data_IF_573095830577
#
_entry.id   IF_573095830577
#
_cell.length_a   1.000
_cell.length_b   1.000
_cell.length_c   1.000
_cell.angle_alpha   90.00
_cell.angle_beta   90.00
_cell.angle_gamma   90.00
#
_symmetry.space_group_name_H-M   'P 1'
#
loop_
_entity.id
_entity.type
_entity.pdbx_description
1 polymer ?
#
# COMPACT_ATOMS: atom_id res chain seq x y z
N UNK A 1 0.82 -45.75 11.59
CA UNK A 1 1.71 -44.38 11.03
C UNK A 1 1.67 -43.38 11.13
N UNK A 2 0.44 -42.83 11.15
CA UNK A 2 -0.07 -41.59 11.40
C UNK A 2 0.11 -41.04 13.06
N UNK A 3 -0.27 -41.68 13.84
CA UNK A 3 0.27 -41.59 15.11
C UNK A 3 1.84 -41.11 15.24
N UNK A 4 2.49 -41.83 14.98
CA UNK A 4 4.38 -41.17 14.81
C UNK A 4 4.19 -40.35 13.89
N UNK A 5 3.59 -39.92 12.99
CA UNK A 5 3.91 -38.75 12.30
C UNK A 5 3.32 -37.54 13.25
N UNK A 6 2.36 -37.78 14.18
CA UNK A 6 2.05 -36.22 14.82
C UNK A 6 3.11 -36.42 15.70
N UNK A 7 3.34 -37.33 16.50
CA UNK A 7 4.28 -37.34 17.64
C UNK A 7 5.76 -36.71 17.12
N UNK A 8 6.21 -36.85 15.92
CA UNK A 8 7.13 -36.36 15.05
C UNK A 8 7.00 -35.42 15.28
N UNK A 9 6.24 -34.86 14.60
CA UNK A 9 4.99 -33.34 14.34
C UNK A 9 5.73 -32.64 15.75
N UNK A 10 5.25 -33.04 16.59
CA UNK A 10 5.27 -32.54 18.17
C UNK A 10 6.33 -32.56 18.89
N UNK A 11 7.41 -33.32 18.62
CA UNK A 11 9.00 -32.98 18.60
C UNK A 11 9.67 -32.14 17.77
N UNK A 12 9.34 -32.15 16.85
CA UNK A 12 9.57 -30.98 15.88
C UNK A 12 9.37 -29.55 15.81
N UNK A 13 8.21 -29.37 16.40
CA UNK A 13 7.78 -28.07 16.97
C UNK A 13 8.34 -27.96 18.42
N UNK A 14 8.62 -28.65 19.01
CA UNK A 14 8.98 -28.42 20.73
C UNK A 14 10.90 -28.34 20.17
N UNK A 15 11.39 -28.80 19.31
CA UNK A 15 12.83 -28.81 18.84
C UNK A 15 13.01 -27.53 18.05
N UNK A 16 11.92 -26.87 17.74
CA UNK A 16 12.18 -25.51 16.89
C UNK A 16 11.55 -24.73 17.70
N UNK A 17 10.84 -24.74 18.43
CA UNK A 17 10.06 -23.04 18.83
C UNK A 17 10.90 -23.49 20.74
N UNK A 18 10.61 -24.52 21.26
CA UNK A 18 11.01 -24.84 22.57
C UNK A 18 12.54 -24.57 22.99
N UNK A 19 13.26 -25.24 21.75
CA UNK A 19 14.78 -25.29 22.19
C UNK A 19 15.56 -24.79 21.33
N UNK A 20 15.50 -25.28 19.86
CA UNK A 20 16.29 -23.95 18.84
C UNK A 20 16.07 -22.64 18.73
N UNK A 21 14.92 -21.59 18.70
CA UNK A 21 14.60 -20.29 19.18
C UNK A 21 15.16 -19.60 20.37
N UNK A 22 15.10 -20.43 21.91
CA UNK A 22 15.60 -20.00 22.79
C UNK A 22 17.43 -19.89 23.24
N UNK A 23 17.89 -21.06 22.22
CA UNK A 23 18.78 -21.38 22.22
C UNK A 23 19.81 -19.89 21.50
N UNK A 24 19.05 -20.02 20.53
CA UNK A 24 19.16 -18.72 19.54
C UNK A 24 19.40 -17.38 20.27
N UNK A 25 18.67 -17.40 21.11
CA UNK A 25 18.79 -15.71 21.28
C UNK A 25 19.04 -15.36 22.50
N UNK A 26 19.22 -16.40 23.60
CA UNK A 26 20.54 -16.56 24.63
C UNK A 26 21.13 -16.82 24.86
N UNK A 27 21.88 -17.66 24.05
CA UNK A 27 23.34 -18.34 23.97
C UNK A 27 23.83 -18.59 22.80
N UNK A 28 23.35 -18.03 21.14
CA UNK A 28 24.48 -18.34 20.33
C UNK A 28 25.39 -17.37 20.17
N UNK A 29 25.31 -15.83 20.45
CA UNK A 29 26.11 -14.45 20.17
C UNK A 29 26.34 -14.39 22.05
N UNK A 30 27.35 -13.86 21.89
CA UNK A 30 28.16 -13.09 23.48
C UNK A 30 27.65 -11.92 23.19
N UNK A 31 27.87 -10.89 22.05
CA UNK A 31 27.46 -9.90 21.70
C UNK A 31 26.13 -9.68 21.00
N UNK A 32 25.13 -8.53 21.55
CA UNK A 32 23.89 -8.37 21.26
C UNK A 32 24.47 -7.53 19.85
N UNK A 33 23.41 -7.90 18.85
CA UNK A 33 23.90 -7.31 17.31
C UNK A 33 23.22 -5.56 17.49
N UNK A 34 22.11 -5.34 18.27
CA UNK A 34 21.40 -3.77 18.50
C UNK A 34 21.09 -3.94 20.30
N UNK A 35 21.05 -2.64 20.58
CA UNK A 35 20.32 -2.38 21.91
C UNK A 35 19.04 -2.86 22.11
N UNK A 36 19.20 -3.61 22.91
CA UNK A 36 17.31 -4.09 23.18
C UNK A 36 16.91 -3.09 24.29
N UNK A 37 15.76 -2.85 23.45
CA UNK A 37 14.99 -2.04 24.43
C UNK A 37 13.31 -2.01 24.87
N UNK A 38 13.26 -2.44 26.35
CA UNK A 38 11.78 -2.86 26.13
C UNK A 38 10.60 -1.95 25.83
N UNK A 39 9.32 -2.89 25.51
CA UNK A 39 8.30 -2.51 24.14
C UNK A 39 7.48 -1.95 25.10
N UNK A 40 6.81 -1.06 24.39
CA UNK A 40 5.87 -0.18 25.37
C UNK A 40 4.92 -0.96 26.54
N UNK A 41 4.05 -0.51 27.08
CA UNK A 41 3.32 -1.02 28.33
C UNK A 41 1.82 -1.30 27.61
N UNK A 42 1.61 -0.70 26.44
CA UNK A 42 0.31 -1.29 26.00
C UNK A 42 0.79 -2.52 25.32
N UNK A 43 1.90 -2.56 24.75
CA UNK A 43 2.52 -4.60 24.46
C UNK A 43 2.70 -5.43 25.47
N UNK A 44 3.54 -4.49 26.60
CA UNK A 44 3.43 -5.93 27.49
C UNK A 44 2.29 -6.13 28.93
N UNK A 45 1.21 -5.09 28.28
CA UNK A 45 -0.12 -5.85 28.73
C UNK A 45 -0.72 -7.02 28.21
N UNK A 46 -0.76 -6.40 26.99
CA UNK A 46 -1.17 -7.72 25.59
C UNK A 46 -0.67 -9.10 25.61
N UNK A 47 0.79 -8.74 26.19
CA UNK A 47 1.41 -10.35 26.30
C UNK A 47 1.23 -11.01 27.23
N UNK A 48 1.46 -10.22 28.60
CA UNK A 48 0.84 -10.49 29.60
C UNK A 48 -0.54 -11.29 29.25
N UNK A 49 -1.36 -10.45 29.21
CA UNK A 49 -2.55 -11.34 29.41
C UNK A 49 -3.21 -12.72 28.20
N UNK A 50 -2.16 -12.39 27.10
CA UNK A 50 -2.53 -13.71 26.37
C UNK A 50 -1.46 -14.97 26.37
N UNK A 51 -0.54 -14.54 27.66
CA UNK A 51 0.31 -15.42 28.25
C UNK A 51 -0.50 -16.18 29.19
N UNK A 52 -1.30 -15.67 29.83
CA UNK A 52 -2.46 -15.82 31.05
C UNK A 52 -3.13 -16.47 30.72
N UNK A 53 -3.81 -16.43 29.85
CA UNK A 53 -4.95 -16.74 29.03
C UNK A 53 -4.56 -18.33 28.65
N UNK A 54 -3.69 -18.11 27.78
CA UNK A 54 -2.56 -19.36 27.60
C UNK A 54 -2.53 -20.70 28.74
N UNK A 55 -1.55 -20.22 29.99
CA UNK A 55 -1.58 -20.98 30.95
C UNK A 55 -3.12 -21.52 31.41
N UNK A 56 -4.12 -20.63 31.45
CA UNK A 56 -5.15 -20.59 32.59
C UNK A 56 -6.26 -21.70 31.75
N UNK A 57 -6.43 -21.69 30.21
CA UNK A 57 -6.89 -22.79 29.46
C UNK A 57 -5.87 -24.14 29.52
N UNK A 58 -4.85 -24.01 29.15
CA UNK A 58 -3.87 -24.99 29.45
C UNK A 58 -3.77 -26.16 30.88
N UNK A 59 -3.65 -25.31 31.92
CA UNK A 59 -4.22 -26.05 33.26
C UNK A 59 -5.43 -26.48 33.78
N UNK A 60 -6.80 -25.62 33.03
CA UNK A 60 -7.71 -25.68 33.08
C UNK A 60 -8.95 -25.72 32.15
N UNK A 61 -8.81 -26.99 31.25
CA UNK A 61 -9.31 -27.28 29.96
C UNK A 61 -11.34 -27.09 30.09
N UNK A 62 -11.08 -27.08 31.08
CA UNK A 62 -12.70 -27.48 31.39
C UNK A 62 -13.71 -26.26 30.80
N UNK A 63 -13.17 -25.31 30.74
CA UNK A 63 -13.45 -23.94 30.80
C UNK A 63 -13.77 -24.10 28.98
N UNK A 64 -13.31 -24.85 28.40
CA UNK A 64 -13.49 -25.27 26.78
C UNK A 64 -14.38 -26.01 26.55
N UNK A 65 -14.55 -27.13 27.44
CA UNK A 65 -15.08 -28.29 27.06
C UNK A 65 -16.48 -28.18 27.58
N UNK A 66 -16.86 -27.18 28.23
CA UNK A 66 -18.15 -26.46 28.59
C UNK A 66 -18.70 -25.80 27.85
N UNK A 67 -18.28 -25.80 26.28
CA UNK A 67 -18.62 -24.69 25.78
C UNK A 67 -19.10 -25.76 24.36
N UNK A 68 -18.42 -26.81 24.06
CA UNK A 68 -18.58 -27.90 23.54
C UNK A 68 -19.59 -28.82 23.40
N UNK A 69 -20.74 -28.51 21.57
CA UNK A 69 -21.78 -29.00 21.98
C UNK A 69 -22.10 -30.55 21.69
N UNK A 70 -20.92 -31.29 21.88
CA UNK A 70 -20.83 -32.58 22.25
C UNK A 70 -20.38 -32.97 23.59
N UNK A 71 -20.65 -34.13 24.25
CA UNK A 71 -20.14 -34.67 25.54
C UNK A 71 -19.05 -34.79 25.23
N UNK A 72 -17.73 -34.39 25.58
CA UNK A 72 -16.15 -35.13 25.30
C UNK A 72 -15.76 -35.74 26.99
N UNK A 73 -15.57 -36.88 26.62
CA UNK A 73 -15.18 -37.74 27.98
C UNK A 73 -13.38 -38.17 27.82
N UNK A 74 -12.67 -37.11 28.16
CA UNK A 74 -11.42 -37.08 27.40
C UNK A 74 -10.42 -36.39 29.31
N UNK A 75 -9.32 -36.96 29.36
CA UNK A 75 -9.16 -36.91 30.89
C UNK A 75 -7.36 -36.23 30.15
N UNK A 76 -6.92 -35.16 30.03
CA UNK A 76 -5.64 -34.81 29.89
C UNK A 76 -4.64 -34.58 30.33
N UNK A 77 -4.56 -34.77 31.79
CA UNK A 77 -3.83 -35.32 32.96
C UNK A 77 -3.37 -36.66 33.14
N UNK A 78 -3.84 -37.25 32.36
CA UNK A 78 -4.53 -38.56 33.03
C UNK A 78 -2.83 -39.46 33.10
N UNK A 79 -1.92 -39.63 34.34
CA UNK A 79 -0.84 -40.22 34.10
C UNK A 79 0.29 -40.72 32.97
N UNK A 80 -0.57 -41.39 31.99
CA UNK A 80 0.04 -42.07 30.84
C UNK A 80 0.39 -40.91 30.27
N UNK A 81 -0.80 -39.84 30.11
CA UNK A 81 -0.01 -38.96 28.97
C UNK A 81 1.51 -37.92 29.70
N UNK A 82 0.70 -37.46 31.04
CA UNK A 82 1.59 -36.88 31.54
C UNK A 82 3.09 -37.50 31.18
N UNK A 83 3.42 -38.48 31.72
CA UNK A 83 4.84 -39.51 31.72
C UNK A 83 5.10 -39.44 30.25
N UNK A 84 4.34 -39.93 29.27
CA UNK A 84 4.70 -40.16 27.82
C UNK A 84 5.39 -38.75 27.01
N UNK A 85 4.73 -37.46 27.67
CA UNK A 85 5.07 -36.09 27.16
C UNK A 85 6.51 -35.48 27.76
N UNK A 86 6.54 -36.11 29.11
CA UNK A 86 7.72 -35.64 30.13
C UNK A 86 8.89 -36.33 29.47
N UNK A 87 8.54 -37.80 29.06
CA UNK A 87 9.47 -38.65 28.26
C UNK A 87 10.07 -37.81 26.75
N UNK A 88 9.03 -37.49 25.99
CA UNK A 88 9.44 -37.14 24.57
C UNK A 88 9.87 -35.24 24.78
N UNK A 89 9.91 -34.45 25.68
CA UNK A 89 10.38 -33.48 26.34
C UNK A 89 11.58 -33.64 26.42
N UNK A 90 11.96 -34.89 27.74
CA UNK A 90 12.91 -35.30 27.78
C UNK A 90 14.38 -35.54 26.79
N UNK A 91 13.96 -36.17 25.82
CA UNK A 91 14.26 -36.98 24.99
C UNK A 91 14.79 -36.04 23.47
N UNK A 92 13.66 -35.30 23.40
CA UNK A 92 13.90 -34.37 22.20
C UNK A 92 14.76 -32.72 23.00
N UNK A 93 15.04 -32.93 24.30
CA UNK A 93 16.71 -31.79 24.96
C UNK A 93 17.63 -32.67 24.83
N UNK A 94 17.82 -34.05 24.82
CA UNK A 94 19.11 -34.52 25.10
C UNK A 94 19.62 -34.61 23.62
N UNK A 95 18.49 -34.83 22.92
CA UNK A 95 19.08 -35.27 21.30
C UNK A 95 19.36 -33.56 20.60
N UNK A 96 18.65 -32.52 20.77
CA UNK A 96 18.80 -30.99 20.66
C UNK A 96 20.46 -30.77 21.45
N UNK A 97 20.56 -31.17 22.58
CA UNK A 97 22.25 -30.72 23.47
C UNK A 97 22.73 -31.57 22.56
N UNK A 98 22.73 -32.68 22.13
CA UNK A 98 23.84 -33.56 21.61
C UNK A 98 24.44 -32.85 19.98
N UNK A 99 23.18 -32.33 19.55
CA UNK A 99 23.05 -32.01 17.79
C UNK A 99 23.44 -30.54 17.79
N UNK A 100 23.31 -29.72 18.60
CA UNK A 100 23.37 -28.30 18.93
C UNK A 100 24.15 -27.77 18.11
N UNK A 101 25.53 -27.89 17.57
CA UNK A 101 26.34 -27.52 16.76
C UNK A 101 26.11 -27.49 15.43
N UNK A 102 25.44 -28.36 14.99
CA UNK A 102 24.42 -29.01 13.73
C UNK A 102 23.49 -27.79 13.22
N UNK A 103 22.77 -26.84 13.46
CA UNK A 103 21.09 -26.73 14.49
C UNK A 103 21.65 -25.22 14.10
N UNK A 104 22.69 -24.65 13.71
CA UNK A 104 23.01 -23.19 13.79
C UNK A 104 22.99 -22.90 12.24
N UNK A 105 21.91 -21.45 12.20
CA UNK A 105 21.13 -20.92 11.08
C UNK A 105 22.48 -21.01 10.22
N UNK A 106 22.44 -20.36 8.79
CA UNK A 106 22.96 -20.62 7.52
C UNK A 106 22.74 -19.08 7.13
N UNK A 107 23.23 -17.75 6.44
CA UNK A 107 22.95 -17.15 5.93
C UNK A 107 22.82 -17.71 4.64
N UNK A 108 21.50 -18.06 4.55
CA UNK A 108 20.64 -18.49 2.98
C UNK A 108 19.42 -17.81 2.98
N UNK A 109 19.20 -16.93 1.73
CA UNK A 109 17.86 -16.93 1.03
C UNK A 109 17.31 -18.02 0.67
N UNK A 110 15.98 -18.28 1.94
CA UNK A 110 15.23 -18.71 1.87
C UNK A 110 14.11 -18.44 0.52
N UNK A 111 13.69 -19.85 0.07
CA UNK A 111 12.91 -19.07 -0.97
C UNK A 111 11.51 -19.47 -0.86
N UNK A 112 11.09 -18.65 -0.38
CA UNK A 112 9.26 -18.54 0.50
C UNK A 112 8.67 -18.02 -0.71
N UNK A 113 7.22 -18.24 -0.40
CA UNK A 113 5.87 -17.65 -1.28
C UNK A 113 5.63 -16.52 -1.01
N UNK A 114 6.09 -15.87 -0.47
CA UNK A 114 6.52 -14.23 -0.70
C UNK A 114 7.23 -14.11 -1.94
N UNK A 115 8.04 -14.72 -2.69
CA UNK A 115 8.72 -14.92 -3.79
C UNK A 115 7.57 -14.55 -4.94
N UNK A 116 6.37 -15.16 -4.96
CA UNK A 116 5.36 -14.87 -6.22
C UNK A 116 4.69 -13.42 -5.87
N UNK A 117 4.44 -12.71 -4.47
CA UNK A 117 4.39 -11.52 -4.40
C UNK A 117 5.24 -10.33 -4.51
N UNK A 118 6.35 -10.68 -4.30
CA UNK A 118 7.22 -9.80 -4.18
C UNK A 118 8.21 -9.74 -5.54
N UNK A 119 7.94 -10.58 -6.86
CA UNK A 119 8.31 -10.02 -8.43
C UNK A 119 6.90 -9.19 -8.74
N UNK A 120 6.11 -9.97 -8.73
CA UNK A 120 4.98 -9.04 -9.15
C UNK A 120 4.66 -7.58 -8.43
N UNK A 121 4.96 -7.15 -7.38
CA UNK A 121 4.59 -6.27 -7.14
C UNK A 121 5.39 -5.41 -7.26
N UNK A 122 7.22 -6.00 -7.64
CA UNK A 122 8.24 -4.78 -8.32
C UNK A 122 7.59 -4.49 -9.40
N UNK A 123 7.32 -5.43 -10.34
CA UNK A 123 6.61 -4.54 -11.49
C UNK A 123 5.69 -4.02 -11.63
N UNK A 124 4.38 -3.86 -10.77
CA UNK A 124 3.72 -3.19 -10.54
C UNK A 124 4.29 -1.43 -9.91
N UNK A 125 4.86 -1.75 -8.83
CA UNK A 125 5.43 -0.35 -8.73
C UNK A 125 6.38 0.49 -9.55
N UNK A 126 7.03 -0.51 -10.31
CA UNK A 126 8.02 -0.02 -11.57
C UNK A 126 6.58 1.01 -12.71
N UNK A 127 5.59 -0.01 -12.69
CA UNK A 127 4.06 0.69 -13.33
C UNK A 127 3.97 1.64 -13.22
N UNK A 128 3.16 1.90 -11.85
CA UNK A 128 2.59 3.03 -11.25
C UNK A 128 3.86 4.21 -11.17
N UNK A 129 4.98 4.34 -11.03
CA UNK A 129 6.37 5.32 -10.86
C UNK A 129 6.65 5.81 -11.96
N UNK A 130 6.69 4.82 -13.52
CA UNK A 130 7.09 5.43 -14.83
C UNK A 130 5.78 5.63 -15.60
N UNK A 131 5.16 5.01 -16.35
CA UNK A 131 4.52 4.91 -17.53
C UNK A 131 3.33 5.39 -16.92
N UNK A 132 2.42 5.25 -15.60
CA UNK A 132 1.41 5.71 -15.17
C UNK A 132 1.61 6.99 -14.78
N UNK A 133 2.95 7.70 -14.29
CA UNK A 133 2.63 9.03 -13.99
C UNK A 133 3.33 9.93 -15.01
N UNK A 134 3.54 9.46 -15.67
CA UNK A 134 3.88 10.18 -17.42
C UNK A 134 2.69 10.24 -17.75
N UNK A 135 1.91 9.55 -18.58
CA UNK A 135 0.72 9.89 -18.79
C UNK A 135 -0.44 10.29 -17.78
N UNK A 136 -0.20 11.13 -16.63
CA UNK A 136 -0.83 11.80 -15.82
C UNK A 136 -0.66 12.64 -15.82
N UNK A 137 0.55 13.52 -16.03
CA UNK A 137 1.21 14.44 -16.72
C UNK A 137 0.79 14.77 -18.02
N UNK A 138 1.33 13.75 -18.68
CA UNK A 138 0.26 13.97 -20.18
C UNK A 138 -0.70 14.77 -20.26
N UNK A 139 -1.75 13.96 -19.63
CA UNK A 139 -3.29 14.19 -19.04
C UNK A 139 -3.33 15.68 -18.77
N UNK A 140 -2.50 16.29 -17.79
CA UNK A 140 -2.44 16.96 -17.01
C UNK A 140 -2.28 18.76 -17.56
N UNK A 141 -1.21 18.20 -18.34
CA UNK A 141 -0.48 19.22 -19.35
C UNK A 141 -1.29 20.01 -20.31
N UNK A 142 -2.19 18.43 -20.94
CA UNK A 142 -3.16 18.45 -21.99
C UNK A 142 -4.66 19.49 -21.64
N UNK A 143 -4.93 19.34 -20.14
CA UNK A 143 -6.13 19.67 -19.70
C UNK A 143 -5.84 21.12 -19.50
N UNK A 144 -4.55 21.73 -19.48
CA UNK A 144 -4.38 23.07 -18.43
C UNK A 144 -4.02 23.77 -19.67
N UNK A 145 -3.49 23.08 -21.06
CA UNK A 145 -3.74 23.91 -22.10
C UNK A 145 -5.11 24.55 -22.43
N UNK A 146 -5.69 23.12 -22.46
CA UNK A 146 -7.39 23.75 -22.82
C UNK A 146 -8.14 24.38 -21.86
N UNK A 147 -7.83 24.45 -20.31
CA UNK A 147 -8.36 25.47 -19.62
C UNK A 147 -8.20 26.53 -19.68
N UNK A 148 -6.56 26.93 -20.72
CA UNK A 148 -6.22 27.96 -20.44
C UNK A 148 -6.81 28.85 -21.84
N UNK A 149 -7.05 28.07 -22.82
CA UNK A 149 -7.48 28.53 -24.21
C UNK A 149 -9.29 28.79 -23.55
N UNK A 150 -10.21 28.54 -23.10
CA UNK A 150 -11.01 28.20 -22.31
C UNK A 150 -11.21 29.81 -21.56
N UNK A 151 -10.34 29.77 -20.49
CA UNK A 151 -10.27 30.98 -19.98
C UNK A 151 -10.19 32.40 -20.66
N UNK A 152 -9.10 32.07 -21.91
CA UNK A 152 -8.89 33.43 -22.76
C UNK A 152 -9.59 33.64 -23.59
N UNK A 153 -10.67 32.78 -24.13
CA UNK A 153 -11.71 32.92 -24.67
C UNK A 153 -13.00 33.25 -23.74
N UNK A 154 -13.20 32.79 -22.73
CA UNK A 154 -14.11 33.66 -21.38
C UNK A 154 -13.87 34.82 -20.70
N UNK A 155 -12.20 35.24 -20.89
CA UNK A 155 -12.40 36.58 -20.14
C UNK A 155 -12.24 38.08 -21.49
N UNK A 156 -12.08 37.68 -22.51
CA UNK A 156 -12.44 38.49 -23.52
C UNK A 156 -12.65 38.15 -25.41
N UNK A 157 -14.24 37.92 -25.62
CA UNK A 157 -14.57 36.71 -26.31
C UNK A 157 -14.48 37.59 -27.18
N UNK A 158 -14.91 38.78 -27.56
CA UNK A 158 -14.19 40.32 -29.12
C UNK A 158 -13.20 40.31 -29.06
N UNK A 159 -12.13 40.21 -27.98
CA UNK A 159 -11.05 40.73 -28.62
C UNK A 159 -9.85 39.57 -29.43
N UNK A 160 -10.61 38.71 -28.41
CA UNK A 160 -10.21 36.93 -28.98
C UNK A 160 -10.59 36.67 -30.66
N UNK A 161 -11.86 36.93 -30.91
CA UNK A 161 -11.97 36.90 -31.87
C UNK A 161 -11.33 37.75 -33.34
N UNK A 162 -11.06 39.12 -32.76
CA UNK A 162 -10.43 39.83 -33.91
C UNK A 162 -9.22 39.35 -33.93
N UNK A 163 -8.40 39.09 -33.11
CA UNK A 163 -6.96 38.71 -33.31
C UNK A 163 -6.84 37.37 -34.13
N UNK A 164 -7.08 36.32 -33.67
CA UNK A 164 -7.78 34.89 -34.57
C UNK A 164 -7.95 34.96 -35.92
N UNK A 165 -8.99 36.51 -36.39
CA UNK A 165 -8.97 36.93 -37.78
C UNK A 165 -8.28 37.42 -38.40
N UNK A 166 -7.28 38.50 -37.68
CA UNK A 166 -6.39 39.11 -37.83
C UNK A 166 -4.97 38.40 -38.52
N UNK A 167 -4.83 37.42 -37.39
CA UNK A 167 -4.27 36.37 -38.20
C UNK A 167 -4.05 35.03 -38.81
N UNK A 168 -4.93 34.66 -39.25
CA UNK A 168 -5.80 33.61 -40.16
C UNK A 168 -5.96 34.60 -41.89
N UNK A 169 -5.72 36.20 -41.52
CA UNK A 169 -5.89 36.88 -42.56
C UNK A 169 -4.76 37.26 -43.25
N UNK A 170 -3.22 36.99 -41.97
CA UNK A 170 -2.33 37.27 -42.21
C UNK A 170 -1.60 35.93 -42.68
N UNK A 171 -2.44 35.15 -42.46
CA UNK A 171 -1.56 33.50 -42.96
C UNK A 171 -2.04 33.38 -44.28
N UNK A 172 -3.61 33.49 -44.50
CA UNK A 172 -4.17 34.05 -46.07
C UNK A 172 -3.29 34.73 -46.74
N UNK A 173 -2.50 36.12 -46.27
CA UNK A 173 -2.03 36.84 -47.12
C UNK A 173 -0.76 36.99 -47.29
N UNK A 174 -0.17 35.97 -46.27
CA UNK A 174 1.39 36.17 -46.78
C UNK A 174 1.90 35.71 -48.30
N UNK A 175 1.67 34.57 -48.90
CA UNK A 175 2.11 34.23 -50.08
C UNK A 175 2.14 35.41 -51.21
N UNK A 176 1.39 36.72 -51.07
CA UNK A 176 1.87 37.73 -51.97
C UNK A 176 2.26 39.39 -51.34
N UNK A 177 2.56 39.49 -50.43
CA UNK A 177 3.31 40.67 -49.68
C UNK A 177 4.83 40.49 -50.26
N UNK A 178 5.62 42.18 -50.44
CA UNK A 178 7.02 42.52 -49.67
C UNK A 178 7.44 42.22 -48.31
N UNK A 179 8.82 41.33 -48.22
CA UNK A 179 9.30 40.81 -46.76
C UNK A 179 9.42 41.78 -46.04
N UNK A 180 8.90 42.99 -46.05
CA UNK A 180 9.11 44.36 -44.56
C UNK A 180 7.87 44.20 -44.78
N UNK A 181 6.98 44.21 -45.43
CA UNK A 181 5.77 44.54 -44.87
C UNK A 181 4.81 43.71 -43.50
N UNK A 182 5.57 42.12 -44.34
CA UNK A 182 5.39 41.34 -42.91
C UNK A 182 5.83 41.60 -41.99
N UNK A 183 7.10 41.53 -41.80
CA UNK A 183 7.48 42.02 -40.31
C UNK A 183 7.36 42.97 -39.85
N UNK A 184 7.05 44.57 -40.57
CA UNK A 184 6.55 45.33 -40.03
C UNK A 184 5.02 45.17 -39.20
N UNK A 185 4.19 44.31 -39.88
CA UNK A 185 3.33 43.78 -39.20
C UNK A 185 3.23 42.72 -38.13
N UNK A 186 4.05 41.93 -38.36
CA UNK A 186 4.31 41.45 -36.93
C UNK A 186 4.04 41.99 -35.90
N UNK A 187 5.68 43.17 -36.00
CA UNK A 187 5.79 44.20 -34.93
C UNK A 187 4.54 44.65 -34.67
N UNK A 188 3.67 44.97 -35.02
CA UNK A 188 2.34 45.27 -34.82
C UNK A 188 1.21 44.55 -33.52
N UNK A 189 1.33 42.97 -34.22
CA UNK A 189 0.71 42.35 -33.72
C UNK A 189 1.33 42.02 -32.42
N UNK A 190 2.48 41.43 -32.53
CA UNK A 190 3.78 41.61 -30.91
C UNK A 190 3.24 43.04 -30.28
N UNK A 191 3.53 43.92 -30.54
CA UNK A 191 3.24 45.51 -29.47
C UNK A 191 1.59 45.33 -29.22
N UNK A 192 0.69 44.74 -29.84
CA UNK A 192 -1.21 44.46 -29.18
C UNK A 192 -1.10 43.27 -28.53
N UNK A 193 0.15 42.13 -28.49
CA UNK A 193 0.08 40.89 -27.53
C UNK A 193 0.98 41.28 -26.36
N UNK A 194 1.84 42.43 -25.99
CA UNK A 194 2.33 43.05 -25.21
C UNK A 194 1.53 43.77 -24.24
N UNK A 195 0.97 44.31 -25.04
CA UNK A 195 -0.16 45.58 -24.21
C UNK A 195 -1.40 44.70 -23.38
N UNK A 196 -1.24 43.58 -23.48
CA UNK A 196 -2.17 42.42 -22.60
C UNK A 196 -1.69 42.09 -21.80
N UNK A 197 -2.00 41.69 -20.38
CA UNK A 197 -1.04 41.10 -19.43
C UNK A 197 -2.10 39.35 -19.61
N UNK A 198 -0.98 38.73 -20.47
CA UNK A 198 -1.12 37.14 -20.99
C UNK A 198 -1.19 36.14 -19.63
N UNK A 199 -0.83 37.03 -18.80
CA UNK A 199 -0.65 36.18 -17.61
C UNK A 199 -1.40 36.45 -16.66
N UNK A 200 -2.71 36.53 -16.70
CA UNK A 200 -3.55 36.17 -14.92
C UNK A 200 -2.58 35.53 -14.23
N UNK A 201 -2.38 36.08 -12.69
CA UNK A 201 -2.27 34.69 -12.14
C UNK A 201 -3.22 33.60 -11.68
N UNK A 202 -2.87 32.13 -12.50
CA UNK A 202 -3.30 30.88 -12.08
C UNK A 202 -4.28 30.79 -10.89
N UNK A 203 -5.35 31.20 -10.83
CA UNK A 203 -6.08 31.10 -9.96
C UNK A 203 -5.78 29.46 -9.52
N UNK A 204 -4.59 29.29 -7.99
CA UNK A 204 -4.66 28.71 -7.42
C UNK A 204 -5.99 27.84 -6.79
N UNK A 205 -6.61 26.88 -7.13
CA UNK A 205 -7.68 25.92 -6.80
C UNK A 205 -6.76 25.06 -5.87
N UNK A 206 -6.97 25.47 -4.08
CA UNK A 206 -6.42 24.48 -3.20
C UNK A 206 -7.51 23.08 -3.89
N UNK A 207 -6.63 22.07 -3.43
CA UNK A 207 -7.04 20.92 -3.93
C UNK A 207 -8.31 20.64 -3.51
N UNK A 208 -8.58 21.36 -2.00
CA UNK A 208 -10.36 21.01 -1.34
C UNK A 208 -11.11 21.88 -2.48
N UNK A 209 -10.89 22.74 -3.14
CA UNK A 209 -12.17 23.76 -3.76
C UNK A 209 -12.28 22.58 -5.13
N UNK A 210 -10.81 22.04 -5.66
CA UNK A 210 -11.36 21.77 -6.30
C UNK A 210 -11.90 19.97 -6.23
N UNK A 211 -12.04 19.61 -4.81
CA UNK A 211 -12.44 18.36 -4.52
C UNK A 211 -14.64 18.40 -4.21
N UNK A 212 -14.52 19.61 -3.60
CA UNK A 212 -15.80 20.24 -3.36
C UNK A 212 -16.73 20.31 -4.75
N UNK A 213 -16.49 20.90 -5.57
CA UNK A 213 -16.85 20.76 -6.95
C UNK A 213 -17.15 19.60 -7.36
N UNK A 214 -16.18 19.09 -7.49
CA UNK A 214 -16.21 17.43 -8.12
C UNK A 214 -17.52 16.86 -7.25
N UNK A 215 -17.58 16.72 -5.70
CA UNK A 215 -18.62 16.26 -4.82
C UNK A 215 -20.12 16.84 -5.08
N UNK A 216 -19.53 18.04 -5.50
CA UNK A 216 -20.85 18.84 -5.79
C UNK A 216 -21.60 18.57 -7.37
N UNK A 217 -20.65 18.06 -8.09
CA UNK A 217 -21.13 17.93 -9.65
C UNK A 217 -21.82 16.01 -8.94
N UNK A 218 -21.46 15.46 -8.69
CA UNK A 218 -21.72 13.99 -8.43
C UNK A 218 -23.26 14.25 -7.57
N UNK A 219 -23.37 15.44 -6.70
CA UNK A 219 -24.26 15.26 -5.79
C UNK A 219 -25.64 15.89 -6.64
N UNK A 220 -25.14 16.40 -7.91
CA UNK A 220 -26.37 17.07 -8.61
C UNK A 220 -26.40 16.41 -9.83
N UNK A 221 -25.97 15.41 -10.15
CA UNK A 221 -25.49 13.97 -10.95
C UNK A 221 -26.79 13.13 -10.56
N UNK A 222 -26.33 13.14 -9.05
CA UNK A 222 -27.12 11.92 -8.54
C UNK A 222 -28.72 12.38 -8.33
N UNK A 223 -28.64 13.66 -7.87
CA UNK A 223 -30.24 13.96 -8.13
C UNK A 223 -30.85 14.23 -9.36
N UNK A 224 -30.01 14.25 -10.07
CA UNK A 224 -30.84 14.20 -12.06
C UNK A 224 -31.37 13.67 -12.27
N UNK A 225 -30.20 11.97 -11.76
CA UNK A 225 -31.02 10.53 -12.10
C UNK A 225 -31.56 9.93 -11.14
N UNK A 226 -31.91 10.38 -9.62
CA UNK A 226 -33.02 10.31 -8.93
C UNK A 226 -34.32 10.98 -9.81
N UNK A 227 -34.16 11.98 -10.14
CA UNK A 227 -35.47 13.22 -10.34
C UNK A 227 -35.62 12.24 -12.05
N UNK A 228 -34.87 11.91 -12.80
CA UNK A 228 -35.06 11.00 -13.98
C UNK A 228 -35.44 9.55 -13.80
N UNK A 229 -35.61 8.64 -12.62
CA UNK A 229 -35.91 7.69 -12.46
C UNK A 229 -35.04 6.45 -12.57
N UNK A 230 -34.12 6.76 -13.00
CA UNK A 230 -33.13 5.79 -13.80
C UNK A 230 -32.37 4.62 -12.99
N UNK A 231 -32.75 4.85 -11.44
CA UNK A 231 -32.08 4.34 -10.43
C UNK A 231 -33.03 3.39 -9.55
N UNK A 232 -34.21 3.10 -10.59
CA UNK A 232 -35.36 2.54 -9.72
C UNK A 232 -35.81 1.52 -10.64
N UNK A 233 -34.72 0.98 -11.90
CA UNK A 233 -35.09 -0.11 -12.83
C UNK A 233 -34.22 -0.80 -12.85
#
# INVERSE_FOLDING_TARGET
>A
AIWLMLELASVGTFLHTGLKLPWGVWFARDTPVCEAREPPKNMLVAMGLTGFLCILLGVYPKILYNILPYPVHYEPYAPGHVIAMCQLLVFTFVAFWMLRDKLHGTPTISLDTDWFYRIPGKWVIRFCEGPLMDFASFIDQKVMKLAGVFVWISKNPAAALRIKGEEVKLKAKKPGITPEKAEAYERELEAIKEKQPIRAPMVRFNIGTAMLLVLLFLAVYLIAMLIHGWLVA
#
